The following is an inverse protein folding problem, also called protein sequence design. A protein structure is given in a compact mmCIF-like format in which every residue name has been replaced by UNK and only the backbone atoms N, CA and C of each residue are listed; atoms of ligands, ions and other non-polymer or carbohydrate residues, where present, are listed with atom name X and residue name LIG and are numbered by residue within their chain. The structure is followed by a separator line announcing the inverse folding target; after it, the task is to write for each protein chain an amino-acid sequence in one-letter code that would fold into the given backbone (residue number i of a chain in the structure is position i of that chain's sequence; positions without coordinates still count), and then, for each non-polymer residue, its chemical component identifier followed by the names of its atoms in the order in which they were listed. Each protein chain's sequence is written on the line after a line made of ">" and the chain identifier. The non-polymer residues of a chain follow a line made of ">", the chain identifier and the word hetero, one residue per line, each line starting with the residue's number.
data_IF_541431042790
#
_entry.id   IF_541431042790
#
_cell.length_a   1.000
_cell.length_b   1.000
_cell.length_c   1.000
_cell.angle_alpha   90.00
_cell.angle_beta   90.00
_cell.angle_gamma   90.00
#
_symmetry.space_group_name_H-M   'P 1'
#
loop_
_entity.id
_entity.type
_entity.pdbx_description
1 polymer ?
#
# COMPACT_ATOMS: atom_id res chain seq x y z
N UNK A 1 20.17 -4.07 0.88
CA UNK A 1 18.91 -2.76 1.36
C UNK A 1 18.65 -2.70 -0.38
N UNK A 2 17.78 -2.25 -0.55
CA UNK A 2 16.98 -1.82 -1.78
C UNK A 2 15.83 -0.69 -1.62
N UNK A 3 16.53 0.55 -2.61
CA UNK A 3 15.84 1.86 -2.51
C UNK A 3 14.38 1.35 -2.75
N UNK A 4 13.37 1.66 -1.94
CA UNK A 4 11.85 1.87 -1.67
C UNK A 4 10.89 3.38 -1.74
N UNK A 5 10.49 3.63 -2.87
CA UNK A 5 9.86 5.13 -3.24
C UNK A 5 8.71 5.08 -2.65
N UNK A 6 8.50 5.98 -1.84
CA UNK A 6 6.68 6.37 -1.30
C UNK A 6 6.62 7.63 -1.29
N UNK A 7 4.36 7.06 -1.35
CA UNK A 7 4.50 8.99 -0.95
C UNK A 7 3.88 8.92 0.38
N UNK A 8 4.11 9.89 1.39
CA UNK A 8 4.80 10.12 2.69
C UNK A 8 3.38 11.27 2.79
N UNK A 9 2.61 10.95 3.89
CA UNK A 9 1.25 12.34 4.38
C UNK A 9 2.50 13.12 5.14
N UNK A 10 2.55 14.55 5.07
CA UNK A 10 3.13 15.83 5.42
C UNK A 10 2.31 16.49 6.20
N UNK A 11 1.56 16.79 6.05
CA UNK A 11 0.31 17.69 6.48
C UNK A 11 -1.43 17.43 6.32
N UNK A 12 -2.07 17.72 7.11
CA UNK A 12 -3.53 18.14 7.46
C UNK A 12 -3.96 18.78 6.00
N UNK A 13 -5.08 18.41 5.22
CA UNK A 13 -5.72 19.35 4.15
C UNK A 13 -6.86 19.84 4.62
N UNK A 14 -6.88 21.21 4.66
CA UNK A 14 -8.77 21.55 4.82
C UNK A 14 -9.39 21.68 3.78
N UNK A 15 -8.61 21.96 2.93
CA UNK A 15 -9.25 22.23 1.16
C UNK A 15 -8.71 21.02 0.68
N UNK A 16 -8.37 21.53 -0.59
CA UNK A 16 -7.85 20.20 -1.55
C UNK A 16 -6.37 20.01 -1.33
N UNK A 17 -5.97 18.44 -1.34
CA UNK A 17 -4.65 18.32 -1.14
C UNK A 17 -4.06 19.26 -2.22
N UNK A 18 -2.56 19.51 -1.98
CA UNK A 18 -2.01 20.10 -2.53
C UNK A 18 -0.48 19.03 -2.86
N UNK A 19 0.17 18.89 -3.96
CA UNK A 19 1.11 18.17 -3.29
C UNK A 19 2.01 18.89 -3.32
N UNK A 20 3.73 18.81 -2.74
CA UNK A 20 4.75 19.08 -1.96
C UNK A 20 4.80 19.93 -0.94
N UNK A 21 3.11 19.62 -0.19
CA UNK A 21 2.69 20.41 0.91
C UNK A 21 2.04 19.45 2.09
N UNK A 22 1.45 18.63 1.51
CA UNK A 22 0.32 17.56 2.23
C UNK A 22 1.13 16.06 1.48
N UNK A 23 1.60 16.21 0.69
CA UNK A 23 2.40 14.80 0.45
C UNK A 23 3.61 15.15 0.04
N UNK A 24 4.30 14.19 0.24
CA UNK A 24 5.94 14.28 -0.33
C UNK A 24 6.33 12.85 -1.38
N UNK A 25 6.71 13.19 -2.03
CA UNK A 25 7.86 12.07 -2.85
C UNK A 25 8.99 11.33 -2.52
N UNK A 26 9.48 10.79 -1.89
CA UNK A 26 11.02 10.12 -1.00
C UNK A 26 10.92 9.56 -1.77
N UNK A 27 12.13 9.45 -2.11
CA UNK A 27 13.22 8.44 -2.88
C UNK A 27 14.72 8.13 -2.47
N UNK A 28 14.77 8.47 -1.01
CA UNK A 28 15.95 8.05 -0.73
C UNK A 28 15.32 7.34 0.64
N UNK A 29 14.28 6.26 0.35
CA UNK A 29 14.21 5.13 1.99
C UNK A 29 14.62 4.11 1.62
N UNK A 30 14.98 2.98 2.24
CA UNK A 30 15.35 1.84 1.35
C UNK A 30 14.52 0.48 2.65
N UNK A 31 14.02 -0.27 2.35
CA UNK A 31 13.77 -1.64 2.99
C UNK A 31 14.97 -2.70 3.45
N UNK A 32 15.09 -2.77 4.73
CA UNK A 32 15.86 -3.91 5.25
C UNK A 32 15.39 -4.91 6.31
N UNK A 33 14.05 -5.67 5.72
CA UNK A 33 13.62 -6.27 6.37
C UNK A 33 13.98 -7.89 5.76
N UNK A 34 14.91 -8.70 6.57
CA UNK A 34 14.60 -9.59 6.84
C UNK A 34 13.20 -10.34 7.21
N UNK A 35 12.71 -11.20 6.31
CA UNK A 35 11.23 -11.67 6.84
C UNK A 35 11.17 -12.84 7.70
N UNK A 36 10.37 -12.35 8.92
CA UNK A 36 9.89 -13.15 9.64
C UNK A 36 8.76 -14.21 9.28
N UNK A 37 8.35 -15.22 10.38
CA UNK A 37 7.62 -16.23 9.72
C UNK A 37 6.38 -15.99 9.63
N UNK A 38 5.36 -16.54 8.78
CA UNK A 38 4.84 -16.02 7.86
C UNK A 38 4.20 -14.45 7.27
N UNK A 39 5.59 -13.77 7.79
CA UNK A 39 5.38 -12.59 6.72
C UNK A 39 5.61 -12.52 5.01
N UNK A 40 5.71 -11.05 4.18
CA UNK A 40 5.63 -11.44 2.98
C UNK A 40 6.18 -10.46 2.37
N UNK A 41 7.14 -10.34 1.48
CA UNK A 41 7.58 -8.95 0.82
C UNK A 41 6.91 -8.91 -0.47
N UNK A 42 6.38 -7.91 -0.76
CA UNK A 42 5.46 -7.44 -2.14
C UNK A 42 6.53 -6.54 -2.53
N UNK A 43 6.09 -6.57 -4.36
CA UNK A 43 6.38 -5.36 -5.08
C UNK A 43 5.07 -4.74 -5.40
N UNK A 44 4.69 -3.64 -5.00
CA UNK A 44 3.37 -3.14 -4.93
C UNK A 44 3.16 -2.71 -6.74
N UNK A 45 1.90 -3.00 -7.20
CA UNK A 45 1.79 -2.72 -8.95
C UNK A 45 0.82 -1.35 -8.70
N UNK A 46 -0.60 -1.78 -8.34
CA UNK A 46 -1.72 -0.55 -7.86
C UNK A 46 -1.50 -0.11 -7.04
N UNK A 47 -1.82 0.95 -6.87
CA UNK A 47 -2.77 1.30 -5.13
C UNK A 47 -4.28 2.07 -5.82
N UNK A 48 -5.66 2.08 -5.06
CA UNK A 48 -6.49 2.50 -5.06
C UNK A 48 -6.75 3.68 -4.82
N UNK A 49 -7.16 4.92 -5.67
CA UNK A 49 -7.34 6.01 -5.11
C UNK A 49 -8.86 6.62 -4.95
N UNK A 50 -9.53 6.02 -3.99
CA UNK A 50 -10.50 6.05 -3.21
C UNK A 50 -11.11 7.62 -2.72
N UNK A 51 -12.43 7.89 -2.96
CA UNK A 51 -12.60 9.21 -2.34
C UNK A 51 -12.46 8.81 -0.85
N UNK A 52 -12.80 8.30 0.05
CA UNK A 52 -12.57 8.31 1.09
C UNK A 52 -11.68 8.11 2.18
N UNK A 53 -10.18 8.52 0.79
CA UNK A 53 -9.35 8.82 1.44
C UNK A 53 -8.85 10.27 1.93
N UNK A 54 -9.48 11.19 0.65
CA UNK A 54 -9.80 12.66 1.24
C UNK A 54 -10.14 12.84 2.80
N UNK A 55 -10.86 11.83 3.57
CA UNK A 55 -11.47 12.38 4.45
C UNK A 55 -10.10 11.82 5.64
N UNK A 56 -9.83 10.63 5.29
CA UNK A 56 -8.25 10.68 5.89
C UNK A 56 -7.45 11.39 6.37
N UNK A 57 -7.53 12.81 5.43
CA UNK A 57 -6.40 13.85 5.51
C UNK A 57 -6.69 15.09 5.89
N UNK A 58 -7.85 15.08 6.70
CA UNK A 58 -8.75 16.35 7.58
C UNK A 58 -8.17 16.27 8.67
N UNK A 59 -8.06 17.77 9.05
CA UNK A 59 -7.66 17.73 10.55
C UNK A 59 -8.42 17.78 11.67
N UNK A 60 -9.93 17.97 11.17
CA UNK A 60 -11.04 18.07 11.72
C UNK A 60 -11.73 16.98 12.34
N UNK A 61 -12.17 16.63 13.71
CA UNK A 61 -12.46 15.83 14.33
C UNK A 61 -14.01 15.10 14.52
N UNK A 62 -14.99 15.42 13.58
CA UNK A 62 -16.13 15.20 12.81
C UNK A 62 -15.87 13.75 12.25
N UNK A 63 -16.16 12.83 13.26
CA UNK A 63 -16.40 11.20 12.64
C UNK A 63 -15.84 10.91 11.39
N UNK A 64 -14.41 10.78 11.26
CA UNK A 64 -14.20 9.88 10.77
C UNK A 64 -13.70 8.53 10.86
N UNK A 65 -14.94 7.62 10.01
CA UNK A 65 -15.72 6.60 10.18
C UNK A 65 -13.94 5.45 9.75
N UNK A 66 -12.94 6.13 8.70
CA UNK A 66 -12.03 5.15 8.20
C UNK A 66 -10.96 5.34 8.56
N UNK A 67 -10.93 6.24 9.80
CA UNK A 67 -9.42 6.77 10.51
C UNK A 67 -8.68 7.94 9.75
N UNK A 68 -7.49 8.02 10.13
CA UNK A 68 -7.03 8.97 9.76
C UNK A 68 -5.44 7.99 9.29
N UNK A 69 -4.64 9.18 8.74
CA UNK A 69 -3.50 9.26 8.37
C UNK A 69 -2.43 9.67 8.87
N UNK A 70 -1.44 8.65 9.30
CA UNK A 70 -0.41 9.24 9.98
C UNK A 70 0.83 10.26 9.75
N UNK A 71 1.09 11.33 10.32
CA UNK A 71 1.76 12.44 9.97
C UNK A 71 3.28 11.64 9.93
N UNK A 72 4.03 11.94 8.61
CA UNK A 72 5.79 11.28 8.43
C UNK A 72 5.46 9.72 8.05
N UNK A 73 4.15 9.21 7.75
CA UNK A 73 3.62 7.93 7.36
C UNK A 73 3.64 7.80 6.09
N UNK A 74 3.80 6.49 5.60
CA UNK A 74 3.51 6.44 4.25
C UNK A 74 2.14 6.21 4.18
N UNK A 75 1.07 6.77 2.83
CA UNK A 75 -0.24 6.64 2.73
C UNK A 75 -0.81 5.04 2.30
N UNK A 76 -1.18 4.45 3.63
CA UNK A 76 -1.60 3.32 2.86
C UNK A 76 -3.12 2.70 2.40
N UNK A 77 -3.49 2.34 1.16
CA UNK A 77 -4.37 1.90 0.97
C UNK A 77 -4.53 0.09 0.25
N UNK A 78 -6.06 -0.16 -0.06
CA UNK A 78 -6.14 -1.56 -0.95
C UNK A 78 -5.20 -1.16 -2.20
N UNK A 79 -4.58 -2.41 -2.84
CA UNK A 79 -2.90 -2.39 -3.33
C UNK A 79 -3.43 -4.43 -4.00
N UNK A 80 -2.63 -3.83 -5.14
CA UNK A 80 -2.66 -5.23 -5.69
C UNK A 80 -1.07 -4.93 -6.10
N UNK A 81 -0.77 -6.12 -5.41
CA UNK A 81 1.15 -6.41 -5.82
C UNK A 81 1.30 -8.08 -5.85
N UNK A 82 2.77 -8.07 -6.37
CA UNK A 82 3.13 -9.20 -6.79
C UNK A 82 3.70 -9.72 -5.46
N UNK A 83 3.77 -11.14 -5.32
CA UNK A 83 4.72 -11.41 -4.03
C UNK A 83 6.28 -11.64 -4.42
N UNK A 84 7.27 -11.45 -3.83
CA UNK A 84 8.42 -11.26 -4.15
C UNK A 84 9.17 -11.81 -3.21
N UNK A 85 8.86 -12.16 -2.30
CA UNK A 85 9.39 -12.87 -1.27
C UNK A 85 8.11 -13.51 0.23
N UNK A 86 8.47 -14.47 0.29
CA UNK A 86 7.80 -15.38 1.59
C UNK A 86 8.03 -15.94 2.35
N UNK A 87 7.50 -15.58 3.50
CA UNK A 87 7.50 -16.77 4.80
C UNK A 87 6.29 -17.58 4.89
N UNK A 88 5.37 -17.24 4.13
CA UNK A 88 4.06 -17.88 4.15
C UNK A 88 3.98 -19.04 3.53
N UNK A 89 3.56 -20.33 3.46
CA UNK A 89 3.79 -21.58 3.28
C UNK A 89 1.86 -21.70 2.13
N UNK A 90 1.47 -20.55 2.71
CA UNK A 90 -0.06 -20.23 1.73
C UNK A 90 -0.40 -19.40 0.30
N UNK A 91 1.10 -18.69 0.59
CA UNK A 91 1.00 -17.19 -0.24
C UNK A 91 2.71 -17.50 -1.01
N UNK A 92 3.11 -18.17 -2.12
CA UNK A 92 4.09 -18.36 -2.89
C UNK A 92 3.99 -17.21 -3.39
N UNK A 93 5.93 -17.09 -4.01
CA UNK A 93 6.37 -16.41 -4.34
C UNK A 93 6.11 -16.29 -6.01
N UNK A 94 5.63 -15.14 -6.71
CA UNK A 94 5.37 -14.76 -7.96
C UNK A 94 3.46 -14.94 -8.11
N UNK A 95 3.00 -15.19 -7.22
CA UNK A 95 1.29 -14.74 -7.02
C UNK A 95 1.04 -13.09 -7.14
N UNK A 96 -0.18 -12.99 -7.36
CA UNK A 96 -0.36 -11.65 -7.56
C UNK A 96 -1.40 -11.63 -6.14
N UNK A 97 -1.31 -10.53 -5.44
CA UNK A 97 -1.78 -10.65 -4.75
C UNK A 97 -2.90 -9.37 -4.36
N UNK A 98 -3.81 -9.39 -3.87
CA UNK A 98 -4.66 -7.71 -3.10
C UNK A 98 -4.40 -8.14 -1.57
N UNK A 99 -4.30 -6.61 -0.87
CA UNK A 99 -4.06 -6.59 0.49
C UNK A 99 -3.87 -4.88 0.62
N UNK A 100 -4.15 -4.46 2.12
CA UNK A 100 -3.78 -2.96 2.13
C UNK A 100 -2.80 -2.75 2.18
N UNK A 101 -1.91 -2.19 1.59
CA UNK A 101 -0.40 -1.56 1.31
C UNK A 101 0.24 -0.18 1.73
N UNK A 102 1.24 0.10 1.35
CA UNK A 102 1.69 1.63 1.53
C UNK A 102 1.49 1.44 -0.18
N UNK A 103 1.46 3.26 -0.46
CA UNK A 103 1.66 3.72 -2.00
C UNK A 103 3.29 4.36 -1.45
N UNK A 104 4.12 2.49 -1.74
CA UNK A 104 5.33 2.44 -2.11
C UNK A 104 5.72 1.93 -3.35
N UNK A 105 7.06 1.45 -3.44
CA UNK A 105 7.53 0.45 -4.19
C UNK A 105 7.23 -1.30 -3.59
N UNK A 106 7.49 -0.89 -2.16
CA UNK A 106 7.64 -2.42 -2.04
C UNK A 106 7.00 -2.38 -0.37
N UNK A 107 6.00 -3.17 -0.24
CA UNK A 107 5.73 -3.82 1.30
C UNK A 107 5.76 -5.34 1.73
N UNK A 108 6.28 -4.82 3.05
CA UNK A 108 6.15 -6.27 4.02
C UNK A 108 4.47 -6.32 4.69
N UNK A 109 4.24 -7.18 4.20
CA UNK A 109 2.74 -7.93 4.66
C UNK A 109 3.15 -8.46 6.16
N UNK A 110 2.55 -8.31 7.27
CA UNK A 110 2.59 -9.36 8.77
C UNK A 110 2.05 -10.21 8.68
N UNK A 111 2.32 -11.16 9.18
CA UNK A 111 2.03 -12.51 9.51
C UNK A 111 0.45 -12.35 10.33
N UNK A 112 -0.74 -13.23 9.45
CA UNK A 112 -2.21 -12.79 10.12
C UNK A 112 -2.79 -11.59 9.87
N UNK A 113 -2.04 -10.12 8.65
CA UNK A 113 -3.06 -9.78 7.54
C UNK A 113 -3.31 -9.85 6.29
N UNK A 114 -4.33 -9.29 6.46
CA UNK A 114 -5.14 -9.97 5.29
C UNK A 114 -4.81 -10.01 3.79
N UNK A 115 -4.67 -11.45 3.27
CA UNK A 115 -4.00 -11.17 1.75
C UNK A 115 -5.01 -12.02 0.90
N UNK A 116 -5.49 -11.34 -0.50
CA UNK A 116 -6.07 -12.64 -1.37
C UNK A 116 -4.94 -12.59 -2.61
N UNK A 117 -4.98 -13.82 -2.84
CA UNK A 117 -4.43 -14.76 -4.04
C UNK A 117 -5.24 -14.08 -5.54
N UNK A 118 -4.94 -13.30 -6.07
CA UNK A 118 -5.85 -13.07 -7.09
C UNK A 118 -6.17 -14.38 -8.21
N UNK A 119 -6.94 -14.90 -8.10
CA UNK A 119 -7.10 -15.86 -9.67
C UNK A 119 -6.75 -15.41 -10.62
N UNK A 120 -6.11 -16.19 -11.38
CA UNK A 120 -6.00 -16.06 -12.90
C UNK A 120 -5.47 -14.62 -13.20
N UNK A 121 -4.76 -13.85 -12.41
CA UNK A 121 -4.22 -12.69 -12.69
C UNK A 121 -3.44 -12.55 -13.89
N UNK A 122 -2.44 -13.15 -14.40
CA UNK A 122 -2.37 -13.42 -15.40
C UNK A 122 -2.92 -13.76 -16.91
N UNK A 123 -3.38 -14.95 -16.68
CA UNK A 123 -4.08 -15.43 -17.68
C UNK A 123 -5.53 -14.78 -18.09
N UNK A 124 -6.20 -14.15 -17.32
CA UNK A 124 -7.08 -12.95 -17.39
C UNK A 124 -6.81 -11.79 -18.31
N UNK A 125 -7.33 -12.05 -19.74
CA UNK A 125 -7.22 -11.12 -20.59
C UNK A 125 -7.50 -9.44 -20.06
N UNK A 126 -7.78 -9.16 -19.01
CA UNK A 126 -8.34 -7.86 -18.44
C UNK A 126 -7.19 -7.56 -17.66
N UNK A 127 -7.32 -6.51 -17.47
CA UNK A 127 -6.10 -5.55 -16.58
C UNK A 127 -5.51 -5.46 -15.07
N UNK A 128 -4.89 -5.83 -14.64
CA UNK A 128 -4.73 -6.44 -13.13
C UNK A 128 -5.84 -4.79 -12.29
N UNK A 129 -5.63 -3.70 -13.00
CA UNK A 129 -6.89 -2.39 -12.51
C UNK A 129 -8.21 -2.90 -12.48
N UNK A 130 -8.59 -3.55 -13.03
CA UNK A 130 -9.99 -3.96 -13.25
C UNK A 130 -10.40 -5.11 -12.06
N UNK A 131 -9.04 -5.37 -11.38
CA UNK A 131 -9.19 -6.55 -9.76
C UNK A 131 -9.45 -5.23 -8.52
N UNK A 132 -9.01 -4.08 -8.88
CA UNK A 132 -8.99 -3.16 -7.31
C UNK A 132 -9.36 -2.02 -7.64
N UNK A 133 -10.52 -1.81 -6.58
CA UNK A 133 -11.18 -0.12 -6.26
C UNK A 133 -12.60 -0.75 -5.53
#
# INVERSE_FOLDING_TARGET
>A
MVNNKAVVFKKWAVDYPVIGEHFEYVTDREITHELKDGEILTRNLYVSMDPYLRAKMRSHEETNLFGRFNLGQVIDNHAIAEVIASKNPNIPVGEIVYSFLGWEEYSVIPAGQYVEIIKNARESKLPLSARIG
#
